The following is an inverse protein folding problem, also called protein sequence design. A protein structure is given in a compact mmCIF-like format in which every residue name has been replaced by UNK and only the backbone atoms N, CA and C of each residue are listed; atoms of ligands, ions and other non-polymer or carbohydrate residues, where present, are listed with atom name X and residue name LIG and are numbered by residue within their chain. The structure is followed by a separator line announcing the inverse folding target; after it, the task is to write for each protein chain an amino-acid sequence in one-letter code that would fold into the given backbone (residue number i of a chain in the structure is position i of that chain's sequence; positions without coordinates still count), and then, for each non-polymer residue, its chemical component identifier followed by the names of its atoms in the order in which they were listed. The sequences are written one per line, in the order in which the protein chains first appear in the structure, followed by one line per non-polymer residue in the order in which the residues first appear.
data_IF_179250013991
#
_entry.id   IF_179250013991
#
_cell.length_a   1.000
_cell.length_b   1.000
_cell.length_c   1.000
_cell.angle_alpha   90.00
_cell.angle_beta   90.00
_cell.angle_gamma   90.00
#
_symmetry.space_group_name_H-M   'P 1'
#
loop_
_entity.id
_entity.type
_entity.pdbx_description
1 polymer ?
#
# COMPACT_ATOMS: atom_id res chain seq x y z
N UNK A 1 23.42 -5.72 8.01
CA UNK A 1 21.94 -6.01 7.12
C UNK A 1 21.65 -4.18 6.68
N UNK A 2 21.23 -4.52 5.66
CA UNK A 2 20.74 -2.82 4.92
C UNK A 2 19.48 -2.72 5.42
N UNK A 3 18.64 -1.54 6.25
CA UNK A 3 17.50 -1.64 6.73
C UNK A 3 16.76 -1.74 5.70
N UNK A 4 15.35 -1.73 6.07
CA UNK A 4 14.21 -1.91 4.43
C UNK A 4 13.84 -0.11 4.62
N UNK A 5 14.43 0.83 5.23
CA UNK A 5 13.62 2.20 4.87
C UNK A 5 14.52 2.82 4.21
N UNK A 6 15.79 2.09 3.91
CA UNK A 6 16.90 2.59 2.62
C UNK A 6 16.92 1.37 1.13
N UNK A 7 15.83 0.93 1.28
CA UNK A 7 15.84 0.03 -0.05
C UNK A 7 15.66 0.62 -0.83
N UNK A 8 16.03 0.80 -2.59
CA UNK A 8 15.41 1.37 -3.55
C UNK A 8 13.91 1.19 -3.44
N UNK A 9 13.36 2.72 -4.35
CA UNK A 9 12.10 2.78 -4.51
C UNK A 9 12.26 3.17 -5.98
N UNK A 10 11.42 2.93 -6.29
CA UNK A 10 11.29 3.57 -8.30
C UNK A 10 10.43 5.01 -8.01
N UNK A 11 10.92 6.11 -8.39
CA UNK A 11 10.48 7.45 -8.26
C UNK A 11 9.08 7.50 -9.11
N UNK A 12 9.15 6.66 -10.21
CA UNK A 12 8.04 7.24 -11.09
C UNK A 12 6.36 6.39 -10.94
N UNK A 13 6.83 4.86 -10.19
CA UNK A 13 5.95 4.07 -9.74
C UNK A 13 5.57 4.08 -8.08
N UNK A 14 6.58 4.34 -7.72
CA UNK A 14 6.76 4.01 -5.59
C UNK A 14 7.24 2.65 -5.15
N UNK A 15 7.35 1.52 -6.45
CA UNK A 15 7.39 0.41 -5.77
C UNK A 15 8.83 0.27 -5.54
N UNK A 16 8.94 -0.82 -4.12
CA UNK A 16 10.29 -0.68 -3.64
C UNK A 16 10.44 -2.40 -3.58
N UNK A 17 11.90 -1.79 -3.99
CA UNK A 17 12.90 -2.78 -4.31
C UNK A 17 13.40 -3.92 -3.08
N UNK A 18 13.90 -5.05 -3.04
CA UNK A 18 14.83 -6.18 -2.14
C UNK A 18 16.09 -5.46 -1.86
N UNK A 19 16.02 -4.41 -2.74
CA UNK A 19 18.15 -3.84 -2.55
C UNK A 19 18.55 -2.55 -2.37
N UNK A 20 19.09 -2.00 -2.59
CA UNK A 20 19.53 -0.61 -1.93
C UNK A 20 19.39 0.09 -3.90
N UNK A 21 19.96 -0.51 -4.53
CA UNK A 21 20.58 -0.14 -6.18
C UNK A 21 19.85 -0.81 -6.90
N UNK A 22 19.06 -0.50 -7.67
CA UNK A 22 18.54 -1.32 -8.99
C UNK A 22 18.83 -0.83 -10.15
N UNK A 23 19.43 -1.23 -11.33
CA UNK A 23 19.74 -1.05 -12.70
C UNK A 23 18.29 -0.79 -13.93
N UNK A 24 17.27 -1.09 -13.57
CA UNK A 24 15.82 -0.75 -13.83
C UNK A 24 14.90 -0.84 -12.89
N UNK A 25 13.65 -0.66 -13.40
CA UNK A 25 12.31 -0.74 -12.45
C UNK A 25 11.24 -1.68 -13.27
N UNK A 26 11.44 -3.50 -13.01
CA UNK A 26 10.37 -3.85 -13.69
C UNK A 26 8.78 -3.84 -14.41
N UNK A 27 8.51 -3.00 -13.35
CA UNK A 27 7.52 -2.39 -13.42
C UNK A 27 7.30 -1.09 -14.60
N UNK A 28 7.84 -0.61 -14.28
CA UNK A 28 7.96 0.28 -15.26
C UNK A 28 8.79 0.28 -16.90
N UNK A 29 9.53 -0.81 -16.73
CA UNK A 29 9.78 -1.47 -18.10
C UNK A 29 8.98 -1.91 -18.78
N UNK A 30 7.19 -2.41 -18.59
CA UNK A 30 6.47 -2.93 -18.84
C UNK A 30 6.35 -1.71 -19.92
N UNK A 31 5.97 -2.19 -20.98
CA UNK A 31 5.96 -1.03 -22.53
C UNK A 31 4.20 -0.41 -22.36
N UNK A 32 3.66 -0.73 -21.21
CA UNK A 32 2.43 0.24 -21.41
C UNK A 32 2.74 1.05 -19.92
N UNK A 33 3.55 1.10 -19.76
CA UNK A 33 3.76 2.21 -18.49
C UNK A 33 5.00 3.41 -19.32
N UNK A 34 4.41 4.47 -18.77
CA UNK A 34 5.25 5.62 -19.41
C UNK A 34 6.41 6.06 -18.59
N UNK A 35 7.55 5.73 -19.15
CA UNK A 35 8.70 6.26 -18.51
C UNK A 35 9.24 8.07 -19.15
N UNK A 36 9.55 8.53 -18.01
CA UNK A 36 10.04 10.30 -18.47
C UNK A 36 11.46 10.26 -19.08
N UNK A 37 11.29 11.16 -19.71
CA UNK A 37 12.35 10.86 -20.47
C UNK A 37 13.52 11.37 -19.94
N UNK A 38 13.96 11.77 -18.97
CA UNK A 38 15.03 11.57 -17.98
C UNK A 38 15.65 10.08 -17.80
N UNK A 39 14.45 9.29 -17.84
CA UNK A 39 14.86 7.83 -17.24
C UNK A 39 13.97 7.78 -16.33
N UNK A 40 14.39 6.64 -15.54
CA UNK A 40 14.00 6.38 -14.10
C UNK A 40 15.11 6.38 -13.05
N UNK A 41 14.67 7.11 -11.91
CA UNK A 41 15.23 7.32 -10.99
C UNK A 41 14.42 6.68 -9.55
N UNK A 42 15.64 6.71 -8.51
CA UNK A 42 15.42 6.40 -7.23
C UNK A 42 15.23 6.91 -5.97
N UNK A 43 14.61 6.77 -4.85
CA UNK A 43 14.36 7.28 -3.72
C UNK A 43 14.51 6.14 -2.60
N UNK A 44 14.15 6.40 -1.29
CA UNK A 44 14.37 5.86 -0.34
C UNK A 44 12.52 6.17 0.64
N UNK A 45 12.41 5.74 1.45
CA UNK A 45 11.25 5.50 2.67
C UNK A 45 11.73 6.56 3.51
N UNK A 46 13.04 6.30 3.95
CA UNK A 46 13.84 7.27 4.83
C UNK A 46 14.36 8.67 4.36
N UNK A 47 14.43 8.73 2.94
CA UNK A 47 14.67 10.13 2.41
C UNK A 47 13.30 10.85 2.08
N UNK A 48 12.40 10.49 1.72
CA UNK A 48 10.84 10.81 1.92
C UNK A 48 10.67 11.25 3.29
N UNK A 49 10.84 10.51 3.80
CA UNK A 49 10.20 10.92 5.47
C UNK A 49 11.19 12.00 6.24
N UNK A 50 12.41 12.04 5.75
CA UNK A 50 13.69 12.84 5.91
C UNK A 50 13.40 14.67 5.76
N UNK A 51 12.75 14.13 4.33
CA UNK A 51 12.63 15.37 3.30
C UNK A 51 11.43 16.13 3.84
N UNK A 52 10.85 15.71 4.79
CA UNK A 52 8.97 16.84 5.56
C UNK A 52 8.64 17.45 4.77
N UNK A 53 8.78 16.95 3.50
CA UNK A 53 7.35 17.09 2.01
C UNK A 53 6.27 16.71 2.46
N UNK A 54 6.26 15.47 2.39
CA UNK A 54 5.28 14.81 2.31
C UNK A 54 4.57 14.44 3.03
N UNK A 55 3.16 13.76 3.06
CA UNK A 55 1.86 13.46 4.46
C UNK A 55 0.98 12.67 3.66
N UNK A 56 0.55 12.07 4.43
CA UNK A 56 -0.95 11.45 3.65
C UNK A 56 -2.04 12.03 4.20
N UNK A 57 -3.01 12.28 3.07
CA UNK A 57 -4.17 12.97 3.33
C UNK A 57 -5.56 11.69 3.23
N UNK A 58 -6.42 11.66 4.34
CA UNK A 58 -7.21 11.31 3.99
C UNK A 58 -9.22 11.85 3.91
N UNK A 59 -9.17 11.37 2.66
CA UNK A 59 -10.48 11.78 2.13
C UNK A 59 -11.74 10.65 2.25
N UNK A 60 -12.22 11.21 3.48
CA UNK A 60 -13.84 10.45 3.27
C UNK A 60 -14.51 10.16 2.00
N UNK A 61 -15.32 8.98 1.80
CA UNK A 61 -16.14 8.70 0.89
C UNK A 61 -17.49 9.74 0.70
N UNK A 62 -18.29 10.41 -0.24
CA UNK A 62 -19.06 11.44 -0.36
C UNK A 62 -20.49 9.98 0.00
N UNK A 63 -20.26 9.18 0.07
CA UNK A 63 -21.93 8.16 -0.03
C UNK A 63 -21.40 7.42 1.45
N UNK A 64 -20.35 6.76 1.73
CA UNK A 64 -19.91 6.58 2.72
C UNK A 64 -18.85 6.76 3.36
N UNK A 65 -19.26 7.61 4.31
CA UNK A 65 -17.93 8.98 4.90
C UNK A 65 -17.14 7.87 6.14
N UNK A 66 -18.29 7.17 6.38
CA UNK A 66 -17.88 6.05 7.85
C UNK A 66 -17.13 5.06 7.17
N UNK A 67 -17.49 4.04 6.48
CA UNK A 67 -16.90 3.20 5.99
C UNK A 67 -15.74 2.91 5.03
N UNK A 68 -15.77 4.16 4.26
CA UNK A 68 -14.43 4.12 2.77
C UNK A 68 -13.99 5.57 2.78
N UNK A 69 -12.05 5.49 2.98
CA UNK A 69 -11.27 6.51 3.50
C UNK A 69 -10.41 6.07 2.05
N UNK A 70 -10.19 7.77 1.29
CA UNK A 70 -9.46 7.64 0.17
C UNK A 70 -8.31 8.02 1.37
N UNK A 71 -6.86 7.49 0.95
CA UNK A 71 -5.52 8.02 1.23
C UNK A 71 -4.46 8.24 0.24
N UNK A 72 -4.20 8.95 0.63
CA UNK A 72 -3.19 9.61 -0.87
C UNK A 72 -1.89 10.36 -0.30
N UNK A 73 -0.62 10.30 -0.95
CA UNK A 73 0.48 11.44 -0.54
C UNK A 73 0.08 12.58 -1.30
N UNK A 74 0.29 13.57 -0.43
CA UNK A 74 0.57 15.38 -1.07
C UNK A 74 2.12 15.42 -0.86
N UNK A 75 2.91 15.97 -1.68
CA UNK A 75 2.48 16.61 -2.72
C UNK A 75 2.67 15.02 -3.69
N UNK A 76 1.99 15.19 -4.85
CA UNK A 76 2.06 13.76 -5.86
C UNK A 76 3.21 13.04 -5.60
N UNK A 77 3.29 11.62 -6.07
CA UNK A 77 4.81 10.59 -5.15
C UNK A 77 3.94 9.41 -6.41
N UNK A 78 5.40 9.07 -7.02
CA UNK A 78 5.34 8.12 -7.79
C UNK A 78 3.59 8.51 -8.78
N UNK A 79 3.23 7.68 -9.20
CA UNK A 79 1.83 7.99 -10.56
C UNK A 79 0.72 8.31 -9.84
N UNK A 80 0.99 8.93 -8.23
CA UNK A 80 -0.25 9.38 -7.61
C UNK A 80 -1.21 8.63 -7.46
N UNK A 81 -0.95 7.09 -6.83
CA UNK A 81 -1.06 6.28 -6.48
C UNK A 81 -2.92 6.61 -5.20
N UNK A 82 -3.82 6.27 -5.15
CA UNK A 82 -4.70 6.31 -3.91
C UNK A 82 -4.79 5.38 -3.75
N UNK A 83 -5.17 4.54 -2.35
CA UNK A 83 -5.28 3.05 -1.11
C UNK A 83 -6.95 3.89 -0.58
N UNK A 84 -7.30 2.71 -0.27
CA UNK A 84 -8.49 2.56 0.07
C UNK A 84 -8.85 1.87 1.79
N UNK A 85 -8.85 2.97 2.66
CA UNK A 85 -9.27 1.93 4.00
C UNK A 85 -10.97 1.60 4.05
N UNK A 86 -11.15 0.84 3.76
CA UNK A 86 -12.68 0.02 3.50
C UNK A 86 -12.72 -0.43 5.39
N UNK A 87 -13.82 -0.04 5.68
CA UNK A 87 -13.91 -0.02 7.62
C UNK A 87 -14.91 -0.89 7.75
N UNK A 88 -15.00 -2.21 7.95
CA UNK A 88 -15.83 -2.86 8.51
C UNK A 88 -16.03 -3.49 9.86
N UNK A 89 -17.20 -3.85 10.35
CA UNK A 89 -17.26 -4.43 12.14
C UNK A 89 -16.11 -5.32 12.27
N UNK A 90 -16.17 -6.09 10.98
CA UNK A 90 -14.65 -7.37 11.53
C UNK A 90 -12.95 -6.91 11.16
N UNK A 91 -13.15 -5.46 10.93
CA UNK A 91 -11.63 -5.53 11.03
C UNK A 91 -11.83 -4.50 9.67
N UNK A 92 -10.67 -3.64 9.74
CA UNK A 92 -9.88 -2.60 8.22
C UNK A 92 -9.28 -3.80 7.03
N UNK A 93 -10.04 -3.35 6.11
CA UNK A 93 -9.08 -3.86 4.94
C UNK A 93 -8.44 -2.40 4.19
N UNK A 94 -7.26 -2.66 3.75
CA UNK A 94 -6.49 -1.78 2.66
C UNK A 94 -6.69 -2.39 1.33
N UNK A 95 -7.34 -1.09 0.19
CA UNK A 95 -7.13 -1.98 -0.84
C UNK A 95 -6.46 -1.14 -1.47
N UNK A 96 -5.93 -2.03 -2.08
CA UNK A 96 -4.35 -1.45 -2.64
C UNK A 96 -3.13 -0.70 -1.65
N UNK A 97 -1.75 0.08 -2.28
CA UNK A 97 -1.40 0.64 -0.92
C UNK A 97 -0.36 1.56 -1.50
N UNK A 98 0.12 2.61 -0.84
CA UNK A 98 0.51 3.58 -1.24
C UNK A 98 2.02 3.87 -0.56
N UNK A 99 2.90 4.27 -1.14
CA UNK A 99 4.67 4.37 -1.58
C UNK A 99 4.73 5.07 -0.02
N UNK A 100 4.55 5.95 0.37
CA UNK A 100 4.85 6.97 1.51
C UNK A 100 3.84 6.39 2.75
N UNK A 101 5.02 6.12 3.74
CA UNK A 101 4.62 5.83 5.43
C UNK A 101 5.30 6.39 6.48
N UNK A 102 4.67 6.99 7.07
CA UNK A 102 5.13 7.72 8.36
C UNK A 102 3.98 7.51 10.00
N UNK A 103 4.79 7.74 10.53
CA UNK A 103 4.32 7.77 12.20
C UNK A 103 2.96 8.36 12.34
N UNK A 104 2.68 9.55 11.91
CA UNK A 104 1.22 10.09 11.65
C UNK A 104 0.70 9.00 10.93
N UNK A 105 0.84 9.04 9.72
CA UNK A 105 -0.42 8.08 9.17
C UNK A 105 -1.00 6.80 9.81
N UNK A 106 0.32 6.01 10.61
CA UNK A 106 0.48 5.03 11.29
C UNK A 106 -0.87 5.14 12.75
N UNK A 107 -0.40 6.13 13.23
CA UNK A 107 -1.15 6.64 14.50
C UNK A 107 -2.35 6.80 13.57
N UNK A 108 -2.88 7.56 12.75
CA UNK A 108 -4.05 8.04 11.91
C UNK A 108 -4.99 6.54 11.81
N UNK A 109 -4.34 5.61 10.96
CA UNK A 109 -4.80 4.31 10.66
C UNK A 109 -5.46 3.51 12.23
N UNK A 110 -4.52 3.64 13.00
CA UNK A 110 -4.89 3.13 14.37
C UNK A 110 -6.15 3.33 14.99
N UNK A 111 -6.10 4.69 15.10
CA UNK A 111 -7.16 4.93 15.69
C UNK A 111 -8.51 5.06 14.88
N UNK A 112 -8.29 4.89 13.76
CA UNK A 112 -9.58 3.90 12.66
C UNK A 112 -9.81 3.01 13.22
N UNK A 113 -8.65 1.80 13.69
CA UNK A 113 -9.27 0.31 14.27
C UNK A 113 -8.37 -0.24 13.30
N UNK A 114 -6.57 0.53 13.09
CA UNK A 114 -5.99 -0.85 12.00
C UNK A 114 -6.17 -1.28 11.03
N UNK A 115 -5.25 -2.05 10.06
CA UNK A 115 -5.27 -2.48 9.07
C UNK A 115 -5.56 -3.95 9.25
N UNK A 116 -6.38 -4.90 9.00
CA UNK A 116 -6.27 -6.58 9.59
C UNK A 116 -6.02 -7.35 8.07
N UNK A 117 -5.81 -6.69 7.11
CA UNK A 117 -5.52 -7.20 5.39
C UNK A 117 -5.12 -6.01 4.58
N UNK A 118 -3.75 -6.06 3.82
CA UNK A 118 -3.88 -5.16 2.66
C UNK A 118 -4.26 -6.43 1.33
N UNK A 119 -5.37 -5.49 0.29
CA UNK A 119 -5.35 -6.59 -0.93
C UNK A 119 -4.96 -5.32 -2.10
N UNK A 120 -4.14 -6.01 -2.60
CA UNK A 120 -3.23 -5.59 -3.86
C UNK A 120 -3.83 -5.70 -5.03
N UNK A 121 -4.71 -5.00 -5.70
CA UNK A 121 -5.07 -5.08 -6.99
C UNK A 121 -4.36 -5.65 -7.86
N UNK A 122 -3.24 -5.03 -7.91
CA UNK A 122 -1.93 -5.09 -9.26
C UNK A 122 -1.21 -4.57 -9.55
N UNK A 123 -0.09 -4.98 -9.97
CA UNK A 123 1.55 -4.77 -9.62
C UNK A 123 1.87 -3.18 -9.45
N UNK A 124 1.74 -2.01 -10.30
CA UNK A 124 1.53 -0.74 -9.94
C UNK A 124 1.34 -0.17 -8.24
N UNK A 125 0.67 -1.52 -7.92
CA UNK A 125 0.32 -0.75 -6.37
C UNK A 125 1.10 -1.58 -5.29
N UNK A 126 2.11 -2.60 -5.98
CA UNK A 126 3.53 -3.00 -4.48
C UNK A 126 3.71 -2.01 -3.74
N UNK A 127 4.40 -0.60 -4.16
CA UNK A 127 4.27 0.41 -3.25
C UNK A 127 5.75 -0.12 -2.16
N UNK A 128 5.19 0.49 -0.90
CA UNK A 128 6.26 0.00 0.42
C UNK A 128 5.25 -1.36 0.69
N UNK A 129 4.04 -2.09 0.54
CA UNK A 129 3.76 -3.02 1.14
C UNK A 129 4.15 -3.66 2.39
N UNK A 130 5.41 -4.30 2.14
CA UNK A 130 5.92 -4.91 3.37
C UNK A 130 6.28 -3.69 4.34
N UNK A 131 6.73 -2.51 4.27
CA UNK A 131 6.48 -1.47 5.69
C UNK A 131 5.31 -1.76 6.03
N UNK A 132 4.14 -1.61 5.24
CA UNK A 132 2.62 -1.18 5.61
C UNK A 132 2.22 -2.63 6.61
N UNK A 133 2.74 -3.48 5.67
CA UNK A 133 2.13 -4.87 6.86
C UNK A 133 2.98 -5.21 8.09
N UNK A 134 4.49 -5.54 7.90
CA UNK A 134 5.28 -5.13 9.35
C UNK A 134 4.77 -3.74 10.38
N UNK A 135 4.44 -2.58 9.64
CA UNK A 135 3.82 -1.33 11.01
C UNK A 135 2.45 -2.07 11.23
N UNK A 136 1.39 -2.63 10.21
CA UNK A 136 0.29 -3.26 11.27
C UNK A 136 0.01 -4.77 11.35
N UNK A 137 1.15 -5.12 11.56
CA UNK A 137 1.28 -6.97 11.46
C UNK A 137 0.09 -7.60 10.62
N UNK A 138 -0.01 -6.87 9.54
CA UNK A 138 -1.10 -7.84 8.74
C UNK A 138 -0.71 -8.47 7.66
N UNK A 139 -1.40 -9.36 7.08
CA UNK A 139 -0.87 -9.92 5.58
C UNK A 139 -1.30 -9.09 4.46
N UNK A 140 -0.65 -9.53 3.63
CA UNK A 140 -0.79 -8.58 1.90
C UNK A 140 -1.56 -9.81 0.79
N UNK A 141 -2.31 -10.07 0.19
CA UNK A 141 -3.34 -10.30 -0.68
C UNK A 141 -2.62 -10.24 -1.91
N UNK A 142 -2.09 -10.99 -2.73
CA UNK A 142 -1.42 -10.42 -3.81
C UNK A 142 -2.26 -11.62 -5.27
N UNK A 143 -2.10 -11.15 -6.39
CA UNK A 143 -3.16 -12.08 -6.95
C UNK A 143 -1.81 -13.29 -7.52
N UNK A 144 -1.57 -14.69 -7.56
CA UNK A 144 -0.92 -15.68 -8.13
C UNK A 144 -0.41 -14.89 -9.47
N UNK A 145 -1.69 -14.24 -10.52
CA UNK A 145 -1.25 -14.18 -11.23
C UNK A 145 0.20 -12.82 -11.49
N UNK A 146 0.11 -12.09 -10.45
CA UNK A 146 0.96 -11.15 -10.72
C UNK A 146 2.58 -11.63 -9.94
N UNK A 147 2.57 -12.85 -9.70
CA UNK A 147 3.81 -13.88 -8.99
C UNK A 147 5.20 -13.32 -9.36
N UNK A 148 5.02 -13.38 -10.61
CA UNK A 148 6.45 -12.49 -11.93
C UNK A 148 6.79 -11.19 -11.43
N UNK A 149 6.04 -10.49 -11.09
CA UNK A 149 5.76 -8.97 -11.13
C UNK A 149 6.42 -8.56 -9.60
N UNK A 150 6.39 -9.42 -8.78
CA UNK A 150 6.83 -9.64 -7.35
C UNK A 150 8.69 -8.77 -7.04
N UNK A 151 8.89 -7.73 -7.09
CA UNK A 151 10.19 -7.12 -7.58
C UNK A 151 10.89 -7.70 -5.78
N UNK A 152 9.89 -7.68 -4.66
CA UNK A 152 10.30 -7.84 -3.30
C UNK A 152 9.66 -8.68 -2.43
N UNK A 153 9.87 -9.30 -1.92
CA UNK A 153 9.18 -11.04 -1.62
C UNK A 153 9.35 -10.75 0.28
N UNK A 154 8.47 -11.20 0.84
CA UNK A 154 8.86 -10.93 2.43
C UNK A 154 6.99 -12.15 3.17
N UNK A 155 7.74 -12.20 4.55
CA UNK A 155 6.60 -13.35 4.93
C UNK A 155 4.75 -12.98 4.77
N UNK A 156 5.27 -11.70 4.85
CA UNK A 156 3.47 -11.21 5.09
C UNK A 156 2.68 -11.19 3.35
N UNK A 157 3.23 -11.80 2.54
CA UNK A 157 2.56 -11.89 1.24
C UNK A 157 1.83 -13.25 1.47
N UNK A 158 1.02 -13.17 0.72
CA UNK A 158 -0.39 -14.46 0.62
C UNK A 158 -0.84 -14.46 -0.64
N UNK A 159 -0.25 -15.79 -1.72
CA UNK A 159 -0.87 -15.24 -3.55
C UNK A 159 -2.11 -15.74 -3.04
N UNK A 160 -2.79 -15.67 -3.97
CA UNK A 160 -3.88 -16.40 -3.95
C UNK A 160 -4.63 -16.53 -5.38
N UNK A 161 -5.09 -17.79 -5.98
CA UNK A 161 -5.46 -18.08 -7.05
C UNK A 161 -7.02 -17.63 -7.28
N UNK A 162 -7.34 -17.86 -8.47
CA UNK A 162 -8.67 -17.59 -8.99
C UNK A 162 -9.49 -16.27 -8.71
N UNK A 163 -10.95 -16.16 -9.38
CA UNK A 163 -11.20 -15.12 -8.97
C UNK A 163 -12.22 -14.75 -7.32
N UNK A 164 -12.20 -14.97 -6.67
CA UNK A 164 -12.42 -14.78 -5.35
C UNK A 164 -11.25 -14.96 -3.99
N UNK A 165 -11.55 -14.03 -3.33
CA UNK A 165 -10.68 -14.02 -2.18
C UNK A 165 -11.23 -14.13 -1.32
N UNK A 166 -11.38 -15.15 -0.64
CA UNK A 166 -11.93 -14.91 1.22
C UNK A 166 -11.22 -14.15 2.26
N UNK A 167 -11.44 -13.41 2.77
CA UNK A 167 -10.33 -12.74 3.79
C UNK A 167 -10.99 -13.28 5.42
N UNK A 168 -9.96 -13.90 6.15
CA UNK A 168 -9.93 -14.44 7.14
C UNK A 168 -10.45 -13.51 7.87
N UNK A 169 -11.58 -12.44 8.31
CA UNK A 169 -12.00 -11.44 8.81
C UNK A 169 -12.75 -12.39 9.84
N UNK A 170 -12.49 -12.12 11.21
CA UNK A 170 -13.43 -12.96 12.35
C UNK A 170 -14.89 -11.70 11.53
N UNK A 171 -16.05 -12.85 12.06
CA UNK A 171 -17.48 -12.13 12.00
C UNK A 171 -17.27 -11.32 12.94
N UNK A 172 -17.57 -9.97 12.04
CA UNK A 172 -18.35 -8.78 12.47
C UNK A 172 -19.19 -9.26 13.36
N UNK A 173 -19.15 -8.69 14.76
CA UNK A 173 -20.53 -8.38 15.53
C UNK A 173 -21.45 -7.25 14.89
N UNK A 174 -22.36 -7.43 14.63
CA UNK A 174 -23.44 -6.45 13.86
C UNK A 174 -23.11 -5.28 14.84
N UNK A 175 -23.06 -4.11 13.90
CA UNK A 175 -23.10 -2.70 14.79
C UNK A 175 -24.67 -2.29 14.94
N UNK A 176 -24.69 -3.05 16.52
CA UNK A 176 -26.13 -2.39 17.32
C UNK A 176 -26.62 -1.22 16.94
N UNK A 177 -27.62 -1.24 16.23
CA UNK A 177 -27.98 -0.36 15.11
C UNK A 177 -29.57 -0.30 14.89
N UNK A 178 -30.44 -0.58 15.99
CA UNK A 178 -31.63 -0.47 15.82
C UNK A 178 -32.17 1.40 16.59
N UNK A 179 -32.29 1.83 16.09
CA UNK A 179 -33.04 2.90 16.83
C UNK A 179 -33.96 3.29 15.53
N UNK A 180 -35.46 3.21 16.15
CA UNK A 180 -36.46 3.71 15.37
C UNK A 180 -36.58 4.70 14.74
#
# INVERSE_FOLDING_TARGET
MTDSLDLAICSTCGTQFSVPTVSSCKICDDPRQYIPPTGQSWTTLRALQTSKNYHNDFVPDTTHPDALIAIHTTPKLGIGQSAYLCRTPAGNILWDCITYLDDATITRITELGGIAAIVISHPHYFSTHLEWAAAFDCPVYLSAEDDEWIVRRGPAQVLWEGHRLPLPLPLGQPRGGDRA
#
